data_IF_629800203463
#
_entry.id   IF_629800203463
#
_cell.length_a   1.000
_cell.length_b   1.000
_cell.length_c   1.000
_cell.angle_alpha   90.00
_cell.angle_beta   90.00
_cell.angle_gamma   90.00
#
_symmetry.space_group_name_H-M   'P 1'
#
loop_
_entity.id
_entity.type
_entity.pdbx_description
1 polymer ?
#
# COMPACT_ATOMS: atom_id res chain seq x y z
N UNK A 1 32.36 25.80 -9.28
CA UNK A 1 30.70 25.13 -9.68
C UNK A 1 31.20 23.18 -9.87
N UNK A 2 30.89 22.05 -8.54
CA UNK A 2 31.42 21.13 -8.89
C UNK A 2 30.20 20.71 -8.27
N UNK A 3 29.22 19.91 -8.60
CA UNK A 3 27.88 18.99 -8.06
C UNK A 3 28.02 17.74 -7.25
N UNK A 4 27.70 17.87 -6.17
CA UNK A 4 27.19 16.48 -5.42
C UNK A 4 26.88 15.69 -5.50
N UNK A 5 26.57 14.59 -5.97
CA UNK A 5 26.25 13.70 -6.06
C UNK A 5 24.71 13.59 -5.57
N UNK A 6 23.46 13.26 -5.97
CA UNK A 6 22.16 13.07 -5.08
C UNK A 6 22.08 11.66 -4.03
N UNK A 7 21.81 11.93 -3.13
CA UNK A 7 22.35 10.82 -1.68
C UNK A 7 21.15 10.28 -2.21
N UNK A 8 21.17 8.66 -2.15
CA UNK A 8 19.80 7.70 -2.54
C UNK A 8 19.19 7.74 -1.21
N UNK A 9 18.38 8.85 -0.91
CA UNK A 9 17.44 8.62 -0.10
C UNK A 9 16.04 8.09 -0.14
N UNK A 10 15.90 7.08 -1.23
CA UNK A 10 14.78 6.45 -1.81
C UNK A 10 14.77 4.77 -1.78
N UNK A 11 15.41 4.87 -0.51
CA UNK A 11 15.31 3.06 -0.74
C UNK A 11 15.02 2.31 1.02
N UNK A 12 14.29 2.89 2.14
CA UNK A 12 14.07 3.20 2.65
C UNK A 12 12.77 3.25 3.70
N UNK A 13 12.50 3.07 2.54
CA UNK A 13 10.36 3.13 2.81
C UNK A 13 10.09 2.31 2.82
N UNK A 14 9.96 0.97 2.47
CA UNK A 14 9.85 -0.50 2.28
C UNK A 14 10.64 -1.12 3.90
N UNK A 15 11.61 -0.38 4.40
CA UNK A 15 11.94 -1.03 5.54
C UNK A 15 11.77 -0.44 7.01
N UNK A 16 10.26 -0.20 6.63
CA UNK A 16 9.54 0.17 8.11
C UNK A 16 8.93 -1.66 7.96
N UNK A 17 9.58 -2.16 8.72
CA UNK A 17 8.94 -3.41 9.21
C UNK A 17 8.19 -2.66 10.49
N UNK A 18 6.79 -3.19 10.67
CA UNK A 18 6.55 -3.02 11.73
C UNK A 18 6.51 -1.50 12.93
N UNK A 19 7.28 -0.52 12.50
CA UNK A 19 6.94 0.45 13.22
C UNK A 19 5.46 1.35 12.94
N UNK A 20 4.93 1.03 13.07
CA UNK A 20 3.31 0.74 13.36
C UNK A 20 2.96 2.08 12.54
N UNK A 21 1.89 1.85 11.86
CA UNK A 21 1.33 2.60 11.14
C UNK A 21 0.08 3.64 11.83
N UNK A 22 1.21 4.50 12.50
CA UNK A 22 0.64 5.39 12.92
C UNK A 22 1.44 7.02 12.48
N UNK A 23 0.99 6.74 11.10
CA UNK A 23 1.27 7.74 10.17
C UNK A 23 0.07 8.78 10.99
N UNK A 24 1.11 10.20 11.70
CA UNK A 24 0.17 11.12 11.86
C UNK A 24 0.23 12.31 10.57
N UNK A 25 -1.35 12.15 10.18
CA UNK A 25 -1.45 12.69 8.82
C UNK A 25 -3.33 12.11 8.51
N UNK A 26 -3.74 12.60 7.33
CA UNK A 26 -4.71 12.19 7.09
C UNK A 26 -5.19 11.24 6.55
N UNK A 27 -6.16 10.54 6.92
CA UNK A 27 -6.52 8.76 6.32
C UNK A 27 -6.31 8.50 5.00
N UNK A 28 -6.43 9.54 3.68
CA UNK A 28 -6.78 9.19 2.82
C UNK A 28 -5.19 8.91 2.10
N UNK A 29 -3.99 10.20 2.91
CA UNK A 29 -2.90 10.61 2.50
C UNK A 29 -1.98 8.81 3.09
N UNK A 30 -2.22 8.43 4.39
CA UNK A 30 -1.65 7.43 4.85
C UNK A 30 -2.21 6.38 3.83
N UNK A 31 -3.46 6.29 3.05
CA UNK A 31 -3.96 4.85 2.99
C UNK A 31 -2.90 4.99 0.67
N UNK A 32 -2.80 6.14 0.54
CA UNK A 32 -1.58 6.91 -0.89
C UNK A 32 -0.34 6.01 -0.28
N UNK A 33 0.07 6.39 1.00
CA UNK A 33 1.60 5.87 1.14
C UNK A 33 1.37 4.68 1.29
N UNK A 34 0.66 3.64 1.89
CA UNK A 34 0.64 2.30 1.66
C UNK A 34 1.02 1.42 0.79
N UNK A 35 -0.04 2.45 -1.14
CA UNK A 35 -0.15 2.11 -1.77
C UNK A 35 1.17 2.01 -2.47
N UNK A 36 1.76 3.15 -2.69
CA UNK A 36 2.85 3.52 -2.88
C UNK A 36 4.00 2.33 -2.78
N UNK A 37 4.08 1.93 -1.16
CA UNK A 37 4.61 1.32 -0.68
C UNK A 37 4.53 -0.41 -1.09
N UNK A 38 3.53 -0.70 -1.38
CA UNK A 38 2.55 -2.00 -1.73
C UNK A 38 3.27 -2.10 -3.54
N UNK A 39 3.57 -1.13 -4.22
CA UNK A 39 3.49 -0.84 -5.43
C UNK A 39 5.06 -1.11 -5.90
N UNK A 40 6.14 -0.73 -4.99
CA UNK A 40 7.33 -0.20 -4.77
C UNK A 40 8.14 -1.95 -4.38
N UNK A 41 7.34 -2.93 -3.78
CA UNK A 41 7.82 -4.37 -3.33
C UNK A 41 7.48 -5.29 -4.88
N UNK A 42 6.80 -4.59 -6.10
CA UNK A 42 6.50 -5.85 -7.27
C UNK A 42 7.28 -5.56 -8.29
N UNK A 43 7.96 -6.89 -8.76
CA UNK A 43 8.61 -6.61 -9.96
C UNK A 43 7.48 -6.78 -11.10
N UNK A 44 6.96 -7.68 -11.04
CA UNK A 44 5.57 -7.71 -11.76
C UNK A 44 4.71 -6.80 -12.30
N UNK A 45 4.78 -6.34 -13.08
CA UNK A 45 3.55 -5.47 -13.60
C UNK A 45 2.35 -5.57 -13.88
N UNK A 46 1.66 -6.51 -14.45
CA UNK A 46 0.71 -7.95 -14.24
C UNK A 46 0.10 -7.36 -12.40
N UNK A 47 1.52 -7.57 -11.11
CA UNK A 47 0.51 -8.00 -9.89
C UNK A 47 0.95 -6.07 -9.94
N UNK A 48 1.67 -5.13 -10.31
CA UNK A 48 1.54 -3.84 -9.28
C UNK A 48 0.05 -3.28 -9.94
N UNK A 49 -0.15 -3.82 -11.36
CA UNK A 49 -1.90 -3.01 -11.76
C UNK A 49 -3.03 -3.58 -10.64
N UNK A 50 -2.89 -4.98 -10.37
CA UNK A 50 -3.93 -5.23 -9.46
C UNK A 50 -3.32 -4.75 -7.92
N UNK A 51 -2.09 -4.76 -7.09
CA UNK A 51 -2.59 -3.48 -6.11
C UNK A 51 -2.41 -2.21 -6.21
N UNK A 52 -2.14 -1.69 -7.85
CA UNK A 52 -3.32 -0.37 -8.04
C UNK A 52 -4.83 -0.43 -7.78
N UNK A 53 -5.18 -1.40 -8.32
CA UNK A 53 -6.83 -1.50 -8.46
C UNK A 53 -7.52 -1.64 -6.96
N UNK A 54 -6.95 -2.59 -6.15
CA UNK A 54 -7.04 -2.68 -4.74
C UNK A 54 -6.43 -0.75 -4.40
N UNK A 55 -5.62 -0.56 -4.62
CA UNK A 55 -5.82 1.48 -4.26
C UNK A 55 -6.80 1.88 -4.43
N UNK A 56 -7.24 1.95 -5.66
CA UNK A 56 -8.30 2.57 -5.78
C UNK A 56 -9.46 2.28 -5.80
N UNK A 57 -10.08 1.07 -5.28
CA UNK A 57 -10.75 0.40 -4.58
C UNK A 57 -11.06 1.15 -3.02
N UNK A 58 -9.87 1.09 -2.14
CA UNK A 58 -9.39 1.66 -0.79
C UNK A 58 -10.55 3.50 -1.07
N UNK A 59 -9.32 3.83 -1.66
CA UNK A 59 -9.39 5.51 -1.89
C UNK A 59 -11.26 6.16 -2.15
N UNK A 60 -11.29 5.41 -3.41
CA UNK A 60 -12.68 5.37 -3.88
C UNK A 60 -13.90 4.91 -3.09
N UNK A 61 -13.41 4.32 -2.33
CA UNK A 61 -14.76 3.53 -1.16
C UNK A 61 -14.74 4.46 0.11
N UNK A 62 -13.18 5.13 0.05
CA UNK A 62 -13.36 5.87 1.22
C UNK A 62 -12.47 5.07 2.46
N UNK A 63 -12.03 3.95 2.41
CA UNK A 63 -11.74 3.12 3.30
C UNK A 63 -10.00 3.74 3.94
N UNK A 64 -9.98 3.71 5.39
CA UNK A 64 -8.72 3.94 5.65
C UNK A 64 -7.96 2.80 6.25
N UNK A 65 -6.88 2.74 6.30
CA UNK A 65 -6.24 1.58 6.38
C UNK A 65 -6.72 0.80 8.15
N UNK A 66 -7.34 1.80 9.11
CA UNK A 66 -7.91 0.90 10.41
C UNK A 66 -8.99 0.33 9.94
N UNK A 67 -9.97 0.86 8.65
CA UNK A 67 -11.21 0.15 8.23
C UNK A 67 -10.55 -1.62 7.72
N UNK A 68 -9.47 -1.55 6.81
CA UNK A 68 -9.00 -2.42 5.93
C UNK A 68 -8.65 -3.20 6.73
N UNK A 69 -7.53 -3.43 8.41
CA UNK A 69 -7.60 -4.27 8.88
C UNK A 69 -8.39 -4.79 9.86
N UNK A 70 -9.95 -4.14 9.79
CA UNK A 70 -10.65 -4.56 11.00
C UNK A 70 -11.39 -5.30 10.13
N UNK A 71 -11.72 -5.02 8.68
CA UNK A 71 -12.11 -5.65 7.95
C UNK A 71 -11.48 -7.40 7.51
N UNK A 72 -10.09 -7.11 7.40
CA UNK A 72 -9.41 -8.20 7.63
C UNK A 72 -9.69 -9.12 6.08
N UNK A 73 -10.45 -8.94 5.23
CA UNK A 73 -11.51 -10.13 4.43
C UNK A 73 -11.12 -8.94 2.63
N UNK A 74 -10.24 -10.46 2.19
CA UNK A 74 -9.80 -9.75 0.44
C UNK A 74 -11.06 -10.70 0.10
N UNK A 75 -12.30 -10.89 0.24
CA UNK A 75 -13.29 -11.27 -0.62
C UNK A 75 -13.73 -9.94 -1.00
N UNK A 76 -13.59 -8.66 -0.34
CA UNK A 76 -14.07 -7.25 -0.66
C UNK A 76 -13.35 -7.08 -1.90
N UNK A 77 -11.97 -7.12 -1.92
CA UNK A 77 -11.49 -6.58 -3.12
C UNK A 77 -11.24 -7.32 -4.28
N UNK A 78 -11.52 -8.71 -3.66
CA UNK A 78 -11.40 -9.90 -4.72
C UNK A 78 -13.00 -9.25 -5.55
N UNK A 79 -14.03 -9.36 -4.89
CA UNK A 79 -14.99 -9.38 -5.56
C UNK A 79 -15.54 -7.53 -6.88
N UNK A 80 -14.06 -6.85 -6.27
CA UNK A 80 -14.23 -5.54 -6.91
C UNK A 80 -13.23 -6.13 -8.25
N UNK A 81 -12.73 -6.88 -8.60
CA UNK A 81 -11.80 -7.07 -9.71
C UNK A 81 -10.09 -7.15 -9.32
N UNK A 82 -9.96 -7.35 -8.26
CA UNK A 82 -8.24 -7.42 -7.70
C UNK A 82 -8.17 -9.31 -7.78
N UNK A 83 -7.62 -9.50 -8.54
CA UNK A 83 -6.87 -10.96 -8.14
C UNK A 83 -6.69 -11.36 -6.55
N UNK A 84 -7.27 -12.40 -6.26
CA UNK A 84 -7.19 -13.28 -4.73
C UNK A 84 -6.14 -13.10 -4.03
N UNK A 85 -5.11 -13.39 -4.64
CA UNK A 85 -3.79 -13.12 -4.14
C UNK A 85 -2.88 -12.00 -3.41
N UNK A 86 -3.61 -11.09 -4.48
CA UNK A 86 -3.10 -10.52 -4.33
C UNK A 86 -3.91 -8.96 -3.40
N UNK A 87 -5.14 -9.66 -3.14
CA UNK A 87 -6.22 -9.07 -2.51
C UNK A 87 -5.86 -9.75 -1.13
N UNK A 88 -5.43 -10.86 -0.62
CA UNK A 88 -5.29 -11.31 0.21
C UNK A 88 -4.00 -10.82 0.90
N UNK A 89 -2.93 -10.43 0.11
CA UNK A 89 -1.47 -9.51 0.46
C UNK A 89 -2.24 -8.11 0.97
N UNK A 90 -3.47 -7.72 0.47
CA UNK A 90 -2.90 -6.25 0.54
C UNK A 90 -4.17 -6.26 1.98
N UNK A 91 -4.62 -6.76 2.58
CA UNK A 91 -4.99 -6.79 4.06
C UNK A 91 -4.29 -7.62 4.98
N UNK A 92 -3.22 -8.38 4.76
CA UNK A 92 -2.66 -9.07 5.55
C UNK A 92 -1.39 -8.18 5.88
N UNK A 93 -0.87 -7.13 4.69
CA UNK A 93 -0.11 -6.42 4.98
C UNK A 93 0.10 -4.99 5.76
N UNK A 94 -0.86 -4.88 6.21
CA UNK A 94 -1.21 -3.22 6.98
C UNK A 94 -1.28 -3.80 9.16
N UNK A 95 -0.59 -5.09 8.91
CA UNK A 95 -0.50 -5.46 10.16
C UNK A 95 0.78 -4.40 10.86
N UNK A 96 0.52 -3.77 11.79
CA UNK A 96 1.26 -2.63 12.68
C UNK A 96 2.31 -3.50 13.24
#
# INVERSE_FOLDING_TARGET
MSSSPPTPEDTSICSIKASRLKIAGFRDANVQAYCDCRQSQVANESWKNEFRKACDVALGDGLDLDQIDELSDPVYFNSRGVKWGIARRFVKDIKY
#
